data_IF_264586051630
#
_entry.id   IF_264586051630
#
_cell.length_a   1.000
_cell.length_b   1.000
_cell.length_c   1.000
_cell.angle_alpha   90.00
_cell.angle_beta   90.00
_cell.angle_gamma   90.00
#
_symmetry.space_group_name_H-M   'P 1'
#
loop_
_entity.id
_entity.type
_entity.pdbx_description
1 polymer ?
#
# COMPACT_ATOMS: atom_id res chain seq x y z
N UNK A 1 20.96 11.69 15.16
CA UNK A 1 19.74 12.06 14.79
C UNK A 1 18.93 10.94 13.97
N UNK A 2 19.74 9.50 13.51
CA UNK A 2 18.79 8.15 13.17
C UNK A 2 18.29 7.47 14.30
N UNK A 3 19.10 7.54 15.62
CA UNK A 3 18.88 6.74 16.26
C UNK A 3 17.41 7.03 17.31
N UNK A 4 17.42 8.41 17.50
CA UNK A 4 16.10 9.21 18.38
C UNK A 4 14.52 9.29 17.47
N UNK A 5 14.91 9.06 16.23
CA UNK A 5 14.03 8.92 15.17
C UNK A 5 13.08 7.27 15.65
N UNK A 6 14.04 6.62 16.14
CA UNK A 6 14.03 4.61 15.81
C UNK A 6 13.22 4.44 17.43
N UNK A 7 13.54 5.49 18.58
CA UNK A 7 13.05 5.09 19.55
C UNK A 7 11.33 5.66 19.91
N UNK A 8 11.39 7.07 19.40
CA UNK A 8 10.01 7.94 19.14
C UNK A 8 8.88 6.90 18.28
N UNK A 9 9.27 6.04 17.27
CA UNK A 9 8.51 5.31 16.67
C UNK A 9 7.57 4.37 17.35
N UNK A 10 8.81 3.88 18.38
CA UNK A 10 8.93 2.22 18.91
C UNK A 10 7.92 3.26 19.83
N UNK A 11 7.86 3.79 20.30
CA UNK A 11 6.71 4.44 21.19
C UNK A 11 5.14 4.61 20.99
N UNK A 12 5.08 5.14 19.38
CA UNK A 12 4.44 5.36 18.77
C UNK A 12 3.26 4.36 18.56
N UNK A 13 3.84 3.19 18.13
CA UNK A 13 3.66 1.82 17.94
C UNK A 13 2.76 1.48 18.90
N UNK A 14 3.88 1.44 19.97
CA UNK A 14 3.45 0.61 21.54
C UNK A 14 1.93 1.51 22.12
N UNK A 15 1.78 3.21 21.76
CA UNK A 15 0.27 3.53 21.97
C UNK A 15 -0.50 3.16 21.23
N UNK A 16 -0.01 3.07 19.93
CA UNK A 16 -1.25 2.37 18.61
C UNK A 16 -1.81 0.94 19.36
N UNK A 17 -0.88 0.00 19.56
CA UNK A 17 -1.00 -1.62 19.50
C UNK A 17 -2.07 -1.54 21.15
N UNK A 18 -1.67 -0.30 22.13
CA UNK A 18 -2.62 -0.49 23.54
C UNK A 18 -3.90 0.45 23.27
N UNK A 19 -4.35 0.82 22.39
CA UNK A 19 -5.48 1.30 21.56
C UNK A 19 -6.59 0.30 20.92
N UNK A 20 -5.65 -0.77 20.51
CA UNK A 20 -5.88 -1.71 19.80
C UNK A 20 -6.46 -3.10 20.84
N UNK A 21 -5.67 -2.75 21.63
CA UNK A 21 -5.77 -4.30 22.69
C UNK A 21 -7.09 -4.06 23.47
N UNK A 22 -7.79 -3.09 23.56
CA UNK A 22 -9.12 -3.19 24.21
C UNK A 22 -10.30 -3.92 23.03
N UNK A 23 -9.84 -3.32 21.49
CA UNK A 23 -10.46 -4.59 20.91
C UNK A 23 -10.21 -6.00 20.65
N UNK A 24 -9.67 -6.77 21.21
CA UNK A 24 -8.73 -7.96 21.33
C UNK A 24 -9.39 -9.05 20.26
N UNK A 25 -10.94 -9.21 21.00
CA UNK A 25 -11.68 -10.02 20.42
C UNK A 25 -12.36 -9.97 19.08
N UNK A 26 -12.50 -8.64 18.70
CA UNK A 26 -12.48 -8.31 17.02
C UNK A 26 -11.17 -8.77 15.87
N UNK A 27 -10.11 -8.33 17.17
CA UNK A 27 -8.34 -8.79 16.26
C UNK A 27 -8.41 -10.32 16.23
N UNK A 28 -8.69 -10.83 17.29
CA UNK A 28 -8.68 -12.40 17.10
C UNK A 28 -9.92 -13.31 16.14
N UNK A 29 -10.88 -12.51 16.19
CA UNK A 29 -12.12 -13.04 15.42
C UNK A 29 -11.56 -12.39 13.77
N UNK A 30 -10.83 -11.83 13.22
CA UNK A 30 -10.66 -10.91 12.01
C UNK A 30 -9.52 -12.23 11.88
N UNK A 31 -8.43 -12.14 12.92
CA UNK A 31 -7.41 -13.66 12.24
C UNK A 31 -8.03 -14.39 11.98
N UNK A 32 -8.67 -15.11 12.43
CA UNK A 32 -9.34 -16.91 11.89
C UNK A 32 -10.03 -16.29 10.89
N UNK A 33 -10.93 -15.08 10.89
CA UNK A 33 -11.57 -15.38 9.42
C UNK A 33 -10.40 -14.92 8.36
N UNK A 34 -9.49 -14.54 8.22
CA UNK A 34 -7.98 -14.00 7.51
C UNK A 34 -8.05 -15.46 7.46
N UNK A 35 -7.45 -16.69 8.24
CA UNK A 35 -6.86 -17.98 7.91
C UNK A 35 -8.10 -18.77 7.32
N UNK A 36 -9.30 -18.98 7.49
CA UNK A 36 -10.19 -19.44 7.11
C UNK A 36 -10.24 -19.17 5.32
N UNK A 37 -10.54 -17.59 5.55
CA UNK A 37 -10.47 -17.27 3.66
C UNK A 37 -9.07 -17.68 3.02
N UNK A 38 -7.48 -17.88 3.22
CA UNK A 38 -6.92 -18.35 2.78
C UNK A 38 -7.00 -19.99 3.07
N UNK A 39 -7.05 -20.29 3.59
CA UNK A 39 -7.45 -21.76 3.51
C UNK A 39 -8.36 -21.96 2.22
N UNK A 40 -9.55 -21.70 2.26
CA UNK A 40 -10.15 -22.32 0.93
C UNK A 40 -9.94 -21.37 -0.39
N UNK A 41 -8.86 -20.05 -0.20
CA UNK A 41 -8.56 -19.52 -1.33
C UNK A 41 -7.73 -20.19 -1.99
N UNK A 42 -6.61 -20.82 -1.12
CA UNK A 42 -5.78 -22.36 -1.49
C UNK A 42 -6.39 -23.32 -2.29
N UNK A 43 -7.48 -23.52 -1.40
CA UNK A 43 -8.29 -25.29 -2.02
C UNK A 43 -8.48 -24.87 -3.47
N UNK A 44 -9.29 -23.44 -3.79
CA UNK A 44 -10.06 -23.10 -4.94
C UNK A 44 -9.13 -23.87 -6.48
N UNK A 45 -7.73 -23.59 -6.59
CA UNK A 45 -7.15 -23.77 -7.55
C UNK A 45 -6.83 -25.70 -7.48
N UNK A 46 -6.56 -26.65 -6.27
CA UNK A 46 -7.18 -27.79 -6.58
C UNK A 46 -7.96 -28.44 -6.82
N UNK A 47 -9.61 -27.60 -6.93
CA UNK A 47 -10.48 -28.44 -7.58
C UNK A 47 -10.77 -27.79 -9.06
N UNK A 48 -10.04 -26.65 -9.56
CA UNK A 48 -10.23 -26.12 -10.89
C UNK A 48 -9.00 -27.37 -10.88
N UNK A 49 -7.56 -28.03 -10.31
CA UNK A 49 -7.03 -29.04 -11.57
C UNK A 49 -7.97 -30.42 -11.27
N UNK A 50 -8.80 -30.97 -10.25
CA UNK A 50 -9.87 -31.76 -10.72
C UNK A 50 -10.85 -31.59 -11.94
N UNK A 51 -11.04 -30.56 -11.80
CA UNK A 51 -11.87 -30.60 -13.23
C UNK A 51 -11.09 -30.35 -14.53
N UNK A 52 -10.26 -29.83 -14.13
CA UNK A 52 -9.11 -30.17 -15.68
C UNK A 52 -8.93 -31.37 -16.27
N UNK A 53 -8.72 -32.64 -14.85
CA UNK A 53 -7.81 -33.97 -15.26
C UNK A 53 -9.54 -34.58 -15.69
N UNK A 54 -10.58 -34.16 -15.59
CA UNK A 54 -11.99 -34.46 -15.84
C UNK A 54 -11.92 -34.55 -17.15
N UNK A 55 -11.27 -33.60 -17.75
CA UNK A 55 -11.28 -33.68 -19.53
C UNK A 55 -10.16 -34.20 -20.26
N UNK A 56 -9.27 -34.23 -19.56
CA UNK A 56 -7.76 -35.49 -20.10
C UNK A 56 -8.32 -36.49 -21.31
N UNK A 57 -9.06 -37.02 -21.08
CA UNK A 57 -8.98 -37.90 -21.91
C UNK A 57 -10.01 -37.69 -23.24
N UNK A 58 -9.71 -38.45 -24.23
CA UNK A 58 -10.11 -37.97 -25.89
C UNK A 58 -11.35 -38.99 -25.62
N UNK A 59 -12.30 -38.38 -25.72
CA UNK A 59 -13.95 -39.01 -25.72
C UNK A 59 -14.59 -39.18 -24.77
N UNK A 60 -13.74 -39.21 -23.32
CA UNK A 60 -14.68 -39.69 -21.84
C UNK A 60 -14.21 -38.75 -21.39
N UNK A 61 -15.41 -37.76 -20.93
CA UNK A 61 -15.61 -36.07 -20.42
C UNK A 61 -16.33 -37.09 -19.79
N UNK A 62 -15.91 -36.60 -18.23
CA UNK A 62 -16.95 -37.28 -17.39
C UNK A 62 -17.85 -35.50 -16.55
N UNK A 63 -19.00 -35.05 -17.78
CA UNK A 63 -19.59 -34.45 -17.34
C UNK A 63 -20.27 -33.94 -15.74
N UNK A 64 -21.02 -35.05 -15.03
CA UNK A 64 -21.45 -35.41 -14.27
C UNK A 64 -20.34 -34.94 -12.79
N UNK A 65 -19.46 -35.50 -13.05
CA UNK A 65 -17.76 -35.30 -12.08
C UNK A 65 -17.73 -33.91 -12.25
N UNK A 66 -17.46 -32.86 -12.72
CA UNK A 66 -17.08 -32.12 -13.85
C UNK A 66 -18.18 -30.98 -12.98
N UNK A 67 -19.86 -31.05 -13.28
CA UNK A 67 -20.64 -30.12 -13.01
C UNK A 67 -20.66 -30.56 -11.19
N UNK A 68 -20.26 -31.52 -9.90
CA UNK A 68 -20.16 -31.90 -8.77
C UNK A 68 -18.73 -30.48 -8.11
N UNK A 69 -17.70 -30.81 -9.17
CA UNK A 69 -16.87 -30.12 -9.10
C UNK A 69 -17.20 -28.74 -9.05
N UNK A 70 -17.55 -28.31 -10.22
CA UNK A 70 -17.80 -26.31 -10.57
C UNK A 70 -18.74 -25.98 -9.24
N UNK A 71 -19.80 -26.89 -9.00
CA UNK A 71 -20.48 -26.40 -7.79
C UNK A 71 -20.04 -26.29 -6.50
N UNK A 72 -19.02 -27.00 -6.22
CA UNK A 72 -17.66 -27.00 -5.08
C UNK A 72 -17.37 -26.02 -4.88
N UNK A 73 -16.57 -24.97 -6.14
CA UNK A 73 -15.93 -24.14 -6.52
C UNK A 73 -17.22 -22.65 -6.40
N UNK A 74 -17.78 -23.07 -6.47
CA UNK A 74 -18.96 -21.94 -6.66
C UNK A 74 -19.58 -21.75 -5.34
N UNK A 75 -19.46 -22.91 -4.22
CA UNK A 75 -20.21 -22.80 -2.94
C UNK A 75 -18.99 -22.09 -2.41
N UNK A 76 -17.59 -22.37 -2.60
CA UNK A 76 -16.37 -22.08 -1.58
C UNK A 76 -16.37 -20.58 -2.61
N UNK A 77 -16.64 -20.05 -3.07
CA UNK A 77 -15.91 -18.66 -3.66
C UNK A 77 -17.56 -17.87 -3.08
N UNK A 78 -18.23 -18.04 -2.48
CA UNK A 78 -18.99 -17.67 -2.07
C UNK A 78 -18.89 -17.60 -0.72
N UNK A 79 -18.56 -18.75 -0.09
CA UNK A 79 -17.52 -18.82 1.38
C UNK A 79 -17.33 -17.93 1.93
N UNK A 80 -16.03 -18.16 0.76
CA UNK A 80 -15.02 -17.10 0.99
C UNK A 80 -15.49 -15.60 0.52
N UNK A 81 -16.31 -14.95 -0.34
CA UNK A 81 -16.99 -13.76 -0.31
C UNK A 81 -17.68 -13.31 1.06
N UNK A 82 -18.29 -14.39 1.52
CA UNK A 82 -19.12 -14.32 3.11
C UNK A 82 -18.06 -13.94 4.35
N UNK A 83 -17.49 -14.54 4.02
CA UNK A 83 -16.01 -14.81 5.17
C UNK A 83 -14.85 -13.60 5.20
N UNK A 84 -14.79 -13.31 4.02
CA UNK A 84 -13.63 -11.92 3.70
C UNK A 84 -15.10 -10.76 4.23
N UNK A 85 -16.28 -10.73 4.04
CA UNK A 85 -17.01 -9.64 4.06
C UNK A 85 -17.02 -9.49 5.94
N UNK A 86 -17.28 -10.63 6.60
CA UNK A 86 -17.22 -10.69 7.92
C UNK A 86 -16.18 -10.27 8.38
N UNK A 87 -14.77 -10.60 8.09
CA UNK A 87 -13.89 -10.18 8.44
C UNK A 87 -13.32 -8.48 8.25
N UNK A 88 -14.11 -7.86 6.96
CA UNK A 88 -13.99 -6.70 6.90
C UNK A 88 -14.82 -5.89 7.63
N UNK A 89 -16.19 -6.21 8.41
CA UNK A 89 -16.83 -5.64 9.40
C UNK A 89 -15.87 -5.64 10.84
N UNK A 90 -15.50 -6.78 10.93
CA UNK A 90 -14.40 -6.87 12.07
C UNK A 90 -13.38 -5.80 12.22
N UNK A 91 -12.57 -5.48 10.59
CA UNK A 91 -11.73 -4.52 10.54
C UNK A 91 -11.89 -2.97 10.81
N UNK A 92 -13.26 -2.93 10.31
CA UNK A 92 -14.32 -1.44 10.08
C UNK A 92 -14.34 -1.61 11.67
N UNK A 93 -14.85 -2.04 12.69
CA UNK A 93 -15.12 -1.93 13.74
C UNK A 93 -14.14 -1.80 14.75
N UNK A 94 -13.00 -2.10 14.74
CA UNK A 94 -11.74 -1.97 15.73
C UNK A 94 -11.19 -0.26 14.79
N UNK A 95 -11.47 -0.09 13.93
CA UNK A 95 -10.62 0.93 13.12
C UNK A 95 -11.66 2.09 13.57
N UNK A 96 -13.05 2.43 13.44
CA UNK A 96 -13.62 3.27 13.58
C UNK A 96 -13.79 3.77 14.88
N UNK A 97 -13.56 2.62 16.43
CA UNK A 97 -13.97 2.51 17.33
C UNK A 97 -12.25 3.34 18.10
N UNK A 98 -11.55 2.96 17.43
CA UNK A 98 -10.20 3.29 18.00
C UNK A 98 -10.35 4.85 17.52
N UNK A 99 -10.77 5.02 16.07
CA UNK A 99 -10.72 6.40 15.83
C UNK A 99 -11.37 7.03 16.87
N UNK A 100 -12.66 6.83 17.27
CA UNK A 100 -13.49 7.49 18.21
C UNK A 100 -12.65 7.84 19.37
N UNK A 101 -11.76 6.76 20.20
CA UNK A 101 -11.79 6.86 20.92
C UNK A 101 -10.26 7.64 20.87
N UNK A 102 -9.90 8.13 20.22
CA UNK A 102 -8.69 8.89 19.83
C UNK A 102 -9.19 10.59 19.73
N UNK A 103 -10.35 10.72 18.99
CA UNK A 103 -10.57 12.08 18.83
C UNK A 103 -11.21 12.16 20.10
N UNK A 104 -12.00 11.53 20.88
CA UNK A 104 -11.93 11.84 22.49
C UNK A 104 -11.51 12.44 22.83
N UNK A 105 -10.05 11.28 23.17
CA UNK A 105 -8.48 11.63 23.73
C UNK A 105 -8.38 13.25 22.91
N UNK A 106 -8.28 13.23 22.09
CA UNK A 106 -7.64 14.65 21.36
C UNK A 106 -8.14 15.82 21.66
N UNK A 107 -9.85 16.05 21.73
CA UNK A 107 -10.57 16.74 22.43
C UNK A 107 -10.02 16.94 24.02
N UNK A 108 -10.22 16.39 24.55
CA UNK A 108 -9.91 16.17 26.20
C UNK A 108 -8.65 16.64 26.63
N UNK A 109 -7.89 16.69 25.28
CA UNK A 109 -6.09 17.26 25.52
C UNK A 109 -6.25 18.52 24.96
N UNK A 110 -7.09 19.02 24.05
CA UNK A 110 -7.41 20.67 23.84
C UNK A 110 -8.00 21.32 25.11
N UNK A 111 -9.00 20.64 26.01
CA UNK A 111 -9.71 21.18 27.01
C UNK A 111 -8.52 21.57 28.05
N UNK A 112 -7.60 21.16 27.83
CA UNK A 112 -6.59 20.80 29.15
C UNK A 112 -5.14 21.96 28.89
N UNK A 113 -5.34 22.22 27.31
CA UNK A 113 -3.94 23.00 26.88
C UNK A 113 -3.97 24.70 27.70
N UNK A 114 -2.59 24.80 27.57
CA UNK A 114 -2.25 26.23 28.55
C UNK A 114 -2.80 27.45 27.16
N UNK A 115 -3.29 28.31 27.88
CA UNK A 115 -3.88 29.21 26.53
C UNK A 115 -2.42 29.93 25.80
N UNK A 116 -1.32 29.72 25.94
CA UNK A 116 -0.06 30.46 25.22
C UNK A 116 -0.07 29.18 24.25
N UNK A 117 -0.41 28.19 24.06
CA UNK A 117 -0.29 26.63 23.72
C UNK A 117 -1.13 27.09 22.45
N UNK A 118 -2.09 27.54 22.63
CA UNK A 118 -3.48 28.40 21.61
C UNK A 118 -3.35 29.72 21.09
N UNK A 119 -2.57 30.35 21.57
CA UNK A 119 -2.30 31.75 21.27
C UNK A 119 -0.87 31.93 20.06
N UNK A 120 -0.07 30.82 20.42
CA UNK A 120 0.91 30.41 19.26
C UNK A 120 0.95 29.33 18.02
N UNK A 121 -0.46 28.87 18.01
CA UNK A 121 -0.57 27.63 17.09
C UNK A 121 -1.80 28.14 16.73
N UNK A 122 -1.97 28.35 15.20
CA UNK A 122 -3.49 28.47 14.18
C UNK A 122 -4.63 27.64 14.62
N UNK A 123 -5.74 27.85 15.38
CA UNK A 123 -6.84 26.90 15.48
C UNK A 123 -6.64 26.45 14.44
N UNK A 124 -6.99 26.54 13.36
CA UNK A 124 -6.86 25.56 11.95
C UNK A 124 -6.24 24.13 12.27
N UNK A 125 -4.53 24.26 12.60
CA UNK A 125 -3.65 23.76 12.63
C UNK A 125 -4.10 22.41 13.93
N UNK A 126 -4.96 23.34 15.16
CA UNK A 126 -5.09 22.22 16.08
C UNK A 126 -6.27 21.48 15.78
N UNK A 127 -7.29 22.52 14.95
CA UNK A 127 -8.74 20.85 14.85
C UNK A 127 -8.09 20.49 13.55
N UNK A 128 -7.35 20.60 12.37
CA UNK A 128 -6.65 19.68 11.30
C UNK A 128 -6.50 18.21 11.75
N UNK A 129 -5.18 18.54 13.46
CA UNK A 129 -4.87 17.40 13.50
C UNK A 129 -5.83 16.65 14.38
N UNK A 130 -7.07 17.09 14.89
CA UNK A 130 -8.16 16.27 15.50
C UNK A 130 -8.73 15.65 14.67
N UNK A 131 -8.90 16.25 13.62
CA UNK A 131 -9.84 15.42 12.00
C UNK A 131 -8.69 14.61 11.33
N UNK A 132 -8.28 15.42 10.36
CA UNK A 132 -7.22 14.80 9.37
C UNK A 132 -6.42 13.74 9.77
N UNK A 133 -5.31 14.11 10.51
CA UNK A 133 -4.56 13.44 11.50
C UNK A 133 -5.30 12.14 11.88
N UNK A 134 -6.12 12.13 12.44
CA UNK A 134 -7.03 11.07 13.11
C UNK A 134 -7.64 10.24 12.32
N UNK A 135 -8.15 10.63 10.87
CA UNK A 135 -8.77 10.06 9.92
C UNK A 135 -7.63 9.49 8.78
N UNK A 136 -6.27 10.21 8.96
CA UNK A 136 -5.60 9.13 8.05
C UNK A 136 -4.69 8.42 8.82
N UNK A 137 -4.65 8.47 9.99
CA UNK A 137 -3.96 7.36 11.13
C UNK A 137 -5.63 6.20 11.24
N UNK A 138 -7.07 6.38 10.92
CA UNK A 138 -7.73 5.53 10.82
C UNK A 138 -7.65 4.69 9.58
N UNK A 139 -7.59 5.35 8.76
CA UNK A 139 -7.58 4.75 6.73
C UNK A 139 -5.95 3.62 7.36
N UNK A 140 -5.15 4.12 7.69
CA UNK A 140 -3.70 3.52 7.73
C UNK A 140 -3.66 2.44 8.17
N UNK A 141 -4.49 2.44 9.66
CA UNK A 141 -4.86 1.14 10.59
C UNK A 141 -5.80 0.26 9.68
N UNK A 142 -6.85 0.98 9.31
CA UNK A 142 -7.80 -0.39 8.22
C UNK A 142 -7.01 -0.88 7.36
N UNK A 143 -6.57 -0.36 6.35
CA UNK A 143 -5.16 -0.88 5.18
C UNK A 143 -4.76 -1.92 6.23
N UNK A 144 -3.71 -1.20 7.10
CA UNK A 144 -2.81 -2.25 8.11
C UNK A 144 -3.16 -3.49 8.18
N UNK A 145 -4.40 -3.54 8.94
CA UNK A 145 -4.84 -4.94 9.62
C UNK A 145 -5.05 -5.17 8.34
N UNK A 146 -6.14 -5.05 7.22
CA UNK A 146 -6.70 -5.44 6.54
C UNK A 146 -6.10 -6.35 5.89
N UNK A 147 -4.29 -5.62 5.22
CA UNK A 147 -3.79 -6.45 4.15
C UNK A 147 -2.50 -6.77 4.94
N UNK A 148 -1.84 -6.72 6.22
CA UNK A 148 -1.08 -7.61 6.96
C UNK A 148 -1.20 -8.48 7.42
N UNK A 149 -2.39 -8.87 8.04
CA UNK A 149 -2.35 -9.94 8.81
C UNK A 149 -3.37 -10.85 7.38
N UNK A 150 -4.19 -10.86 6.38
CA UNK A 150 -4.03 -11.34 5.45
C UNK A 150 -3.09 -11.76 5.00
N UNK A 151 -2.00 -10.41 4.02
CA UNK A 151 -0.99 -10.98 3.86
C UNK A 151 -0.05 -11.93 4.58
N UNK A 152 0.18 -12.34 5.71
CA UNK A 152 1.49 -12.56 6.77
C UNK A 152 1.02 -14.21 6.31
N UNK A 153 -0.36 -14.47 6.68
CA UNK A 153 -1.47 -15.62 6.99
C UNK A 153 -1.41 -16.25 5.33
N UNK A 154 -1.41 -15.62 4.27
CA UNK A 154 -1.65 -15.85 3.18
C UNK A 154 -0.05 -16.41 2.62
N UNK A 155 0.93 -15.85 3.16
CA UNK A 155 2.35 -16.16 2.62
C UNK A 155 2.95 -17.64 3.75
N UNK A 156 2.61 -17.68 4.51
CA UNK A 156 2.44 -18.74 5.76
C UNK A 156 2.13 -20.20 5.11
N UNK A 157 0.66 -19.71 4.78
CA UNK A 157 -0.86 -20.45 4.35
C UNK A 157 0.00 -20.89 3.54
N UNK A 158 0.43 -20.44 2.20
CA UNK A 158 0.79 -20.59 1.00
C UNK A 158 1.66 -22.21 0.95
N UNK A 159 3.17 -20.95 1.57
CA UNK A 159 4.53 -21.79 2.11
C UNK A 159 3.73 -23.26 2.64
N UNK A 160 3.31 -23.25 3.99
CA UNK A 160 3.07 -24.73 4.24
C UNK A 160 1.71 -25.49 2.93
N UNK A 161 1.12 -24.94 2.15
CA UNK A 161 0.42 -25.85 1.49
C UNK A 161 1.15 -26.85 0.18
N UNK A 162 2.41 -25.38 -0.42
CA UNK A 162 3.62 -26.08 -1.21
C UNK A 162 4.22 -26.99 -0.39
N UNK A 163 4.58 -26.93 0.62
CA UNK A 163 5.48 -28.40 1.65
C UNK A 163 4.61 -29.32 0.97
N UNK A 164 3.30 -28.96 1.49
CA UNK A 164 2.61 -30.59 1.16
C UNK A 164 2.32 -30.91 -0.31
N UNK A 165 2.69 -30.29 -1.04
CA UNK A 165 2.55 -31.28 -2.69
C UNK A 165 3.63 -31.21 -3.44
N UNK A 166 4.62 -30.43 -3.43
CA UNK A 166 5.81 -30.76 -3.48
C UNK A 166 7.24 -29.56 -3.14
N UNK A 167 8.37 -30.11 -2.39
CA UNK A 167 9.48 -29.52 -1.43
C UNK A 167 10.19 -28.92 -2.55
N UNK A 168 10.41 -29.65 -3.83
CA UNK A 168 11.25 -29.25 -4.55
C UNK A 168 10.67 -28.00 -5.43
N UNK A 169 9.47 -27.77 -5.56
CA UNK A 169 8.92 -26.75 -6.08
C UNK A 169 9.03 -25.78 -5.23
N UNK A 170 8.55 -26.01 -3.68
CA UNK A 170 8.62 -24.82 -2.86
C UNK A 170 10.15 -24.02 -2.57
N UNK A 171 11.19 -24.58 -2.47
CA UNK A 171 12.69 -24.15 -2.49
C UNK A 171 12.74 -23.77 -3.52
N UNK A 172 12.43 -23.74 -4.77
CA UNK A 172 12.78 -23.02 -6.07
C UNK A 172 11.82 -21.61 -6.17
N UNK A 173 10.84 -21.62 -5.26
CA UNK A 173 9.75 -20.44 -5.30
C UNK A 173 10.38 -19.62 -3.95
N UNK A 174 10.78 -20.24 -2.69
CA UNK A 174 11.53 -19.44 -2.06
C UNK A 174 12.64 -19.18 -2.33
N UNK A 175 13.64 -19.45 -3.02
CA UNK A 175 14.87 -19.00 -3.64
C UNK A 175 14.61 -17.48 -4.38
N UNK A 176 13.78 -17.63 -5.45
CA UNK A 176 13.25 -16.86 -6.62
C UNK A 176 12.39 -15.63 -6.18
N UNK A 177 11.93 -15.89 -4.73
CA UNK A 177 10.64 -14.72 -4.69
C UNK A 177 11.19 -13.73 -4.02
N UNK A 178 12.67 -13.84 -3.08
CA UNK A 178 13.38 -12.55 -2.90
C UNK A 178 14.31 -12.13 -3.86
N UNK A 179 14.16 -12.36 -5.26
CA UNK A 179 15.02 -11.91 -5.98
C UNK A 179 14.11 -10.68 -6.90
N UNK A 180 12.87 -11.23 -6.62
CA UNK A 180 12.01 -10.67 -7.43
C UNK A 180 11.86 -8.70 -6.62
N UNK A 181 12.34 -8.69 -4.47
CA UNK A 181 12.07 -7.96 -3.92
C UNK A 181 13.64 -7.20 -4.14
N UNK A 182 14.44 -7.76 -4.32
CA UNK A 182 15.89 -7.13 -4.97
C UNK A 182 15.82 -6.14 -5.77
N UNK A 183 15.13 -6.88 -6.96
CA UNK A 183 14.81 -5.81 -8.42
C UNK A 183 14.00 -5.07 -7.83
N UNK A 184 12.74 -5.24 -7.25
CA UNK A 184 11.67 -3.87 -6.59
C UNK A 184 12.47 -3.01 -6.11
N UNK A 185 12.99 -3.10 -5.14
CA UNK A 185 14.23 -2.63 -4.09
C UNK A 185 14.44 -1.36 -5.20
N UNK A 186 15.77 -2.04 -5.97
CA UNK A 186 16.77 -1.46 -6.71
C UNK A 186 15.97 -0.31 -7.88
N UNK A 187 14.93 -0.71 -8.64
CA UNK A 187 13.97 0.24 -9.82
C UNK A 187 13.40 1.52 -8.58
N UNK A 188 13.05 0.84 -7.33
CA UNK A 188 12.08 1.67 -6.35
C UNK A 188 13.43 2.97 -6.05
N UNK A 189 14.62 2.40 -5.32
CA UNK A 189 15.69 2.95 -5.05
C UNK A 189 15.64 4.77 -6.22
N UNK A 190 15.68 3.94 -7.72
CA UNK A 190 16.17 4.78 -9.02
C UNK A 190 14.81 5.92 -9.22
N UNK A 191 13.87 5.42 -9.11
CA UNK A 191 12.61 5.82 -9.54
C UNK A 191 12.61 7.06 -8.31
N UNK A 192 12.71 6.59 -6.89
CA UNK A 192 12.59 8.03 -6.37
C UNK A 192 13.22 9.35 -6.04
N UNK A 193 14.57 8.34 -6.59
CA UNK A 193 15.93 9.67 -7.05
C UNK A 193 15.23 10.52 -7.94
N UNK A 194 14.75 10.02 -9.00
CA UNK A 194 14.41 10.60 -10.49
C UNK A 194 13.11 11.75 -10.12
N UNK A 195 12.53 11.16 -9.16
CA UNK A 195 10.62 11.89 -8.59
C UNK A 195 11.26 12.90 -7.73
N UNK A 196 12.37 12.59 -6.75
CA UNK A 196 12.58 13.68 -5.95
C UNK A 196 13.79 14.81 -6.48
N UNK A 197 14.24 14.75 -8.07
CA UNK A 197 15.47 15.68 -8.97
C UNK A 197 14.10 15.79 -9.79
N UNK A 198 12.81 15.50 -10.47
CA UNK A 198 11.60 16.41 -10.68
C UNK A 198 11.37 16.93 -10.24
N UNK A 199 10.95 16.94 -8.85
CA UNK A 199 9.74 17.64 -8.03
C UNK A 199 10.66 19.03 -7.59
N UNK A 200 11.93 18.71 -7.48
CA UNK A 200 12.98 19.82 -7.25
C UNK A 200 13.35 20.89 -8.24
N UNK A 201 13.26 20.43 -9.55
CA UNK A 201 12.98 21.33 -10.88
C UNK A 201 11.47 21.72 -11.16
N UNK A 202 10.72 21.23 -10.89
CA UNK A 202 9.12 21.68 -10.79
C UNK A 202 9.12 23.07 -9.84
N UNK A 203 9.52 22.75 -8.83
CA UNK A 203 9.66 24.11 -8.03
C UNK A 203 10.62 25.28 -8.44
N UNK A 204 11.43 24.82 -8.74
CA UNK A 204 12.45 26.17 -9.25
C UNK A 204 11.76 26.56 -10.68
N UNK A 205 11.24 25.67 -11.67
CA UNK A 205 10.36 26.13 -12.87
C UNK A 205 9.18 26.98 -12.35
N UNK A 206 8.22 26.76 -11.07
CA UNK A 206 7.43 27.60 -10.84
C UNK A 206 7.93 28.88 -10.17
N UNK A 207 8.81 28.77 -9.13
CA UNK A 207 9.39 29.55 -8.66
C UNK A 207 10.30 30.65 -9.58
N UNK A 208 10.18 30.69 -11.16
CA UNK A 208 11.23 31.36 -12.05
C UNK A 208 9.59 32.07 -12.99
N UNK A 209 8.91 31.40 -12.87
CA UNK A 209 7.47 31.89 -13.32
C UNK A 209 6.68 32.43 -12.64
N UNK A 210 7.11 32.59 -10.98
CA UNK A 210 6.12 33.44 -10.38
C UNK A 210 6.89 34.84 -10.41
N UNK A 211 7.68 35.06 -10.56
CA UNK A 211 9.14 35.79 -10.25
C UNK A 211 9.20 36.54 -11.48
N UNK A 212 9.05 36.01 -12.59
CA UNK A 212 8.90 36.76 -14.18
C UNK A 212 7.32 37.34 -14.62
N UNK A 213 6.50 36.87 -13.54
CA UNK A 213 4.78 37.23 -14.00
C UNK A 213 4.97 38.53 -12.79
N UNK A 214 5.62 38.32 -11.90
CA UNK A 214 5.48 39.70 -10.44
C UNK A 214 6.70 41.05 -11.18
N UNK A 215 7.50 40.62 -12.02
CA UNK A 215 8.65 41.30 -12.55
C UNK A 215 8.54 41.83 -13.81
N UNK A 216 7.02 41.68 -14.88
CA UNK A 216 7.26 41.36 -16.09
C UNK A 216 7.44 43.03 -16.55
N UNK A 217 7.04 43.92 -15.69
CA UNK A 217 7.10 45.51 -16.35
C UNK A 217 8.68 45.12 -16.36
N UNK A 218 9.17 45.07 -15.22
CA UNK A 218 10.54 45.52 -15.30
C UNK A 218 11.42 44.94 -16.31
N UNK A 219 11.05 43.53 -16.19
CA UNK A 219 11.78 42.84 -17.56
C UNK A 219 11.62 43.15 -18.86
N UNK A 220 10.39 44.00 -19.23
CA UNK A 220 9.84 44.65 -20.26
C UNK A 220 10.79 45.74 -20.81
N UNK A 221 10.65 46.97 -19.43
CA UNK A 221 11.87 47.76 -19.73
C UNK A 221 12.89 47.71 -20.04
N UNK A 222 13.85 46.51 -19.02
CA UNK A 222 14.88 46.11 -19.61
C UNK A 222 15.20 45.37 -21.05
N UNK A 223 14.61 44.96 -21.49
CA UNK A 223 14.42 43.94 -22.50
C UNK A 223 15.13 42.64 -22.61
N UNK A 224 14.77 42.18 -21.33
CA UNK A 224 15.28 40.42 -20.87
C UNK A 224 14.68 39.56 -20.81
N UNK A 225 13.39 39.91 -22.35
CA UNK A 225 12.89 38.56 -22.55
C UNK A 225 13.75 37.39 -23.49
N UNK A 226 15.31 37.31 -24.18
CA UNK A 226 15.61 36.30 -24.49
C UNK A 226 16.66 36.00 -24.04
N UNK A 227 16.70 36.64 -22.58
CA UNK A 227 17.68 36.15 -21.50
C UNK A 227 16.48 35.04 -20.91
N UNK A 228 15.67 35.55 -20.22
CA UNK A 228 14.57 34.65 -19.27
C UNK A 228 14.20 34.07 -19.97
N UNK A 229 13.96 34.04 -21.36
CA UNK A 229 13.59 32.38 -22.48
C UNK A 229 14.68 31.76 -22.45
N UNK A 230 15.76 31.55 -22.49
CA UNK A 230 16.67 30.84 -22.73
C UNK A 230 17.15 29.99 -21.22
N UNK A 231 17.12 31.01 -20.08
CA UNK A 231 17.07 30.66 -18.71
C UNK A 231 15.56 29.53 -18.38
N UNK A 232 14.65 30.08 -18.60
CA UNK A 232 13.52 28.80 -18.66
C UNK A 232 13.39 27.74 -19.19
N UNK A 233 14.19 27.89 -20.89
CA UNK A 233 14.48 26.42 -21.72
C UNK A 233 15.08 25.68 -20.79
N UNK A 234 16.23 26.33 -20.45
CA UNK A 234 16.91 25.32 -19.65
C UNK A 234 16.62 24.46 -18.39
N UNK A 235 15.86 25.30 -17.56
CA UNK A 235 15.33 24.89 -16.75
C UNK A 235 14.05 23.80 -17.10
N UNK A 236 13.43 23.79 -17.90
CA UNK A 236 12.10 23.05 -18.70
C UNK A 236 12.57 22.22 -19.48
N UNK A 237 14.27 21.82 -19.96
CA UNK A 237 14.91 20.44 -20.71
C UNK A 237 15.28 20.00 -19.18
N UNK A 238 15.65 20.04 -18.29
CA UNK A 238 16.10 19.70 -17.25
C UNK A 238 14.68 18.75 -16.49
N UNK A 239 13.90 19.31 -16.11
CA UNK A 239 12.18 19.31 -16.32
C UNK A 239 12.06 17.92 -17.02
N UNK A 240 11.95 18.11 -18.51
CA UNK A 240 11.84 17.08 -18.96
C UNK A 240 12.68 15.36 -19.66
N UNK A 241 13.82 15.94 -18.94
CA UNK A 241 14.92 15.18 -18.57
C UNK A 241 14.22 14.32 -17.31
N UNK A 242 14.11 14.69 -16.12
CA UNK A 242 14.07 14.06 -15.11
C UNK A 242 12.70 13.43 -15.06
N UNK A 243 11.83 14.50 -15.83
CA UNK A 243 10.25 13.47 -16.11
C UNK A 243 10.43 12.25 -16.82
N UNK A 244 10.91 12.17 -18.35
CA UNK A 244 11.20 11.02 -18.92
C UNK A 244 12.04 9.71 -17.74
N UNK A 245 12.78 10.26 -17.26
CA UNK A 245 13.44 9.41 -16.54
C UNK A 245 12.19 8.77 -15.53
N UNK A 246 12.00 9.45 -14.61
CA UNK A 246 11.07 9.06 -13.21
C UNK A 246 10.03 8.31 -14.68
N UNK A 247 9.06 8.75 -15.18
CA UNK A 247 8.78 7.76 -15.91
C UNK A 247 9.13 6.63 -16.65
N UNK A 248 10.28 6.56 -17.20
CA UNK A 248 10.92 4.78 -17.54
C UNK A 248 11.11 4.34 -16.26
N UNK A 249 11.62 4.55 -15.31
CA UNK A 249 11.95 4.05 -14.36
C UNK A 249 10.58 2.99 -13.76
N UNK A 250 9.47 4.29 -13.09
CA UNK A 250 8.57 3.85 -12.91
C UNK A 250 7.90 2.93 -13.49
N UNK A 251 7.54 3.19 -14.99
CA UNK A 251 7.03 1.67 -15.70
C UNK A 251 7.60 0.49 -15.92
N UNK A 252 8.97 0.75 -16.12
CA UNK A 252 9.17 -0.75 -15.83
C UNK A 252 9.58 -1.25 -14.54
N UNK A 253 8.84 -1.05 -13.50
CA UNK A 253 8.52 -2.11 -11.88
C UNK A 253 7.73 -3.29 -12.87
N UNK A 254 6.43 -3.10 -13.36
CA UNK A 254 5.74 -3.92 -13.85
C UNK A 254 6.25 -4.79 -14.69
N UNK A 255 7.08 -5.06 -15.91
CA UNK A 255 7.13 -5.52 -16.46
C UNK A 255 8.63 -6.50 -15.86
N UNK A 256 9.20 -5.84 -15.11
CA UNK A 256 10.37 -6.46 -14.17
C UNK A 256 10.08 -7.33 -13.25
N UNK A 257 8.66 -7.27 -12.36
CA UNK A 257 8.41 -8.22 -11.69
C UNK A 257 7.85 -9.16 -12.54
N UNK A 258 6.78 -9.01 -13.78
CA UNK A 258 6.61 -10.22 -14.24
C UNK A 258 7.16 -11.12 -14.77
N UNK A 259 8.27 -10.44 -15.12
CA UNK A 259 9.17 -11.13 -15.90
C UNK A 259 10.10 -12.32 -14.71
N UNK A 260 10.26 -11.70 -13.55
CA UNK A 260 10.58 -12.80 -12.28
C UNK A 260 9.86 -13.77 -12.30
N UNK A 261 8.30 -13.45 -12.57
CA UNK A 261 7.49 -14.10 -11.90
C UNK A 261 6.93 -15.42 -12.65
N UNK A 262 7.51 -14.98 -13.91
CA UNK A 262 7.42 -16.08 -15.60
C UNK A 262 8.59 -16.39 -14.83
N UNK A 263 9.34 -16.54 -14.32
CA UNK A 263 11.01 -17.26 -13.96
C UNK A 263 10.40 -18.92 -13.53
N UNK A 264 9.47 -18.31 -12.10
CA UNK A 264 8.74 -18.85 -11.38
C UNK A 264 7.42 -19.74 -12.07
N UNK A 265 7.16 -19.66 -12.95
CA UNK A 265 5.97 -20.37 -13.61
C UNK A 265 5.99 -21.61 -14.76
#
# INVERSE_FOLDING_TARGET
>A
MMADKKVKNKSVLKKVFSYIGKYKYYLILSMLFAAVTVGLTLYAPILVGHAIDCIVGKDNVDFDLMKSILIKVAIIVIATAIIQWLMNVCNNKITYNVSRDLRKKAFEKIEILPFSYIDTHSKGDVVSRVIADVDQLSDGLLMGFTQFFTGVITIIGTLAFMLSVNVFITIVVVIVTPLSFFIAKFIAKKTFNMFSLQTKTRGKQTAFIDEMISNQKVADAYSMDDENKKRFDEINDDLAKYSLKATFFSSITNPATRFVNSIVY
#
